data_IF_750523436049
#
_entry.id   IF_750523436049
#
_cell.length_a   1.000
_cell.length_b   1.000
_cell.length_c   1.000
_cell.angle_alpha   90.00
_cell.angle_beta   90.00
_cell.angle_gamma   90.00
#
_symmetry.space_group_name_H-M   'P 1'
#
loop_
_entity.id
_entity.type
_entity.pdbx_description
1 polymer ?
#
# COMPACT_ATOMS: atom_id res chain seq x y z
N UNK A 1 7.86 -6.52 27.52
CA UNK A 1 7.98 -6.58 26.03
C UNK A 1 6.86 -5.98 25.15
N UNK A 2 7.09 -4.89 24.56
CA UNK A 2 6.20 -4.74 23.22
C UNK A 2 6.75 -5.43 22.15
N UNK A 3 5.93 -5.16 20.42
CA UNK A 3 6.75 -6.17 19.60
C UNK A 3 7.66 -5.35 19.15
N UNK A 4 8.03 -4.49 18.87
CA UNK A 4 9.37 -3.29 18.93
C UNK A 4 10.78 -4.08 19.57
N UNK A 5 10.58 -4.83 21.04
CA UNK A 5 11.58 -5.21 21.63
C UNK A 5 11.98 -7.04 21.40
N UNK A 6 10.76 -7.14 20.61
CA UNK A 6 10.98 -8.92 20.09
C UNK A 6 11.52 -8.76 18.95
N UNK A 7 11.11 -7.72 18.20
CA UNK A 7 12.04 -7.43 16.61
C UNK A 7 12.83 -7.51 16.78
N UNK A 8 13.62 -6.14 17.70
CA UNK A 8 14.93 -5.76 17.68
C UNK A 8 15.73 -6.80 18.50
N UNK A 9 15.38 -7.45 19.47
CA UNK A 9 16.16 -8.73 19.51
C UNK A 9 15.71 -9.92 18.38
N UNK A 10 14.78 -10.20 17.92
CA UNK A 10 15.16 -11.25 16.87
C UNK A 10 16.25 -10.50 15.21
N UNK A 11 16.18 -9.43 15.51
CA UNK A 11 17.46 -9.02 14.58
C UNK A 11 18.50 -9.10 14.76
N UNK A 12 19.02 -9.04 16.45
CA UNK A 12 20.40 -9.34 16.87
C UNK A 12 20.48 -10.96 16.89
N UNK A 13 19.55 -11.52 17.09
CA UNK A 13 20.00 -13.18 16.99
C UNK A 13 20.11 -13.42 15.57
N UNK A 14 18.76 -13.49 14.53
CA UNK A 14 18.70 -13.96 13.53
C UNK A 14 19.45 -13.04 12.06
N UNK A 15 19.99 -12.02 12.50
CA UNK A 15 20.16 -11.01 11.43
C UNK A 15 19.01 -10.58 10.83
N UNK A 16 19.56 -9.52 10.23
CA UNK A 16 18.84 -8.69 9.06
C UNK A 16 18.00 -8.82 8.18
N UNK A 17 16.49 -9.14 8.73
CA UNK A 17 15.30 -9.49 7.73
C UNK A 17 14.24 -9.03 7.09
N UNK A 18 13.81 -8.31 6.05
CA UNK A 18 12.78 -7.35 5.56
C UNK A 18 11.73 -7.54 5.79
N UNK A 19 11.45 -8.33 6.47
CA UNK A 19 10.23 -9.28 7.51
C UNK A 19 10.35 -8.45 9.21
N UNK A 20 11.31 -8.08 9.75
CA UNK A 20 11.37 -7.30 10.92
C UNK A 20 11.77 -6.26 10.95
N UNK A 21 12.25 -5.47 9.44
CA UNK A 21 11.57 -4.14 9.51
C UNK A 21 10.42 -3.76 9.21
N UNK A 22 9.73 -4.16 8.50
CA UNK A 22 8.27 -4.15 8.15
C UNK A 22 7.28 -4.08 9.58
N UNK A 23 7.47 -5.59 9.86
CA UNK A 23 7.07 -5.86 11.16
C UNK A 23 7.25 -4.45 12.80
N UNK A 24 8.23 -4.19 12.44
CA UNK A 24 8.72 -2.74 13.58
C UNK A 24 8.10 -1.23 12.85
N UNK A 25 8.48 -1.30 11.65
CA UNK A 25 7.26 -0.33 10.12
C UNK A 25 5.89 -0.33 11.21
N UNK A 26 5.00 -1.20 11.11
CA UNK A 26 3.69 -1.83 11.74
C UNK A 26 3.51 -1.08 12.84
N UNK A 27 4.71 -1.64 13.55
CA UNK A 27 4.16 -1.27 15.29
C UNK A 27 4.70 0.14 15.85
N UNK A 28 5.83 0.71 14.72
CA UNK A 28 5.41 2.24 15.86
C UNK A 28 4.71 2.53 14.54
N UNK A 29 3.85 2.68 13.49
CA UNK A 29 2.91 2.91 13.15
C UNK A 29 1.77 3.21 13.96
N UNK A 30 1.24 1.76 14.47
CA UNK A 30 0.35 1.58 14.79
C UNK A 30 0.85 2.45 16.56
N UNK A 31 1.87 2.84 17.14
CA UNK A 31 2.09 3.60 18.23
C UNK A 31 1.69 4.63 18.12
N UNK A 32 1.53 5.55 16.93
CA UNK A 32 1.35 6.92 16.18
C UNK A 32 2.88 7.20 16.00
N UNK A 33 3.84 6.42 15.97
CA UNK A 33 5.43 6.98 15.27
C UNK A 33 5.28 6.55 14.00
N UNK A 34 4.81 7.67 13.10
CA UNK A 34 4.97 7.78 11.81
C UNK A 34 5.96 7.98 11.19
N UNK A 35 7.44 8.51 11.60
CA UNK A 35 8.76 8.67 11.05
C UNK A 35 9.46 7.39 11.05
N UNK A 36 9.13 7.01 12.93
CA UNK A 36 10.10 5.41 12.65
C UNK A 36 9.17 4.53 11.78
N UNK A 37 8.06 4.54 11.65
CA UNK A 37 7.71 3.16 10.52
C UNK A 37 7.81 3.64 8.87
N UNK A 38 8.10 4.98 8.58
CA UNK A 38 8.38 5.22 7.79
C UNK A 38 9.60 4.61 7.12
N UNK A 39 10.50 4.87 8.09
CA UNK A 39 12.28 4.37 8.31
C UNK A 39 12.51 3.38 8.76
N UNK A 40 11.33 2.12 9.37
CA UNK A 40 11.83 0.96 9.04
C UNK A 40 11.45 0.73 7.71
N UNK A 41 10.61 0.72 7.26
CA UNK A 41 9.78 0.21 5.63
C UNK A 41 10.52 0.39 4.66
N UNK A 42 11.33 1.58 4.89
CA UNK A 42 12.69 1.67 3.67
C UNK A 42 13.05 0.80 3.96
N UNK A 43 13.61 0.75 5.17
CA UNK A 43 14.83 -0.86 5.47
C UNK A 43 14.22 -1.61 4.72
N UNK A 44 12.66 -2.31 4.84
CA UNK A 44 12.41 -3.58 4.20
C UNK A 44 12.61 -3.19 2.89
N UNK A 45 12.36 -2.20 2.41
CA UNK A 45 12.11 -1.81 0.89
C UNK A 45 13.61 -2.04 0.63
N UNK A 46 14.64 -1.39 0.56
CA UNK A 46 16.21 -1.65 0.90
C UNK A 46 16.54 -2.76 0.84
N UNK A 47 16.25 -4.13 1.47
CA UNK A 47 16.58 -5.13 1.82
C UNK A 47 15.66 -6.14 0.67
N UNK A 48 14.93 -6.17 0.40
CA UNK A 48 13.93 -6.68 -0.45
C UNK A 48 12.90 -5.75 -1.30
N UNK A 49 13.62 -5.17 -2.22
CA UNK A 49 12.30 -3.81 -3.41
C UNK A 49 11.60 -4.84 -3.99
N UNK A 50 11.59 -6.21 -4.44
CA UNK A 50 10.64 -6.86 -5.23
C UNK A 50 9.33 -7.15 -4.50
N UNK A 51 8.82 -6.75 -3.11
CA UNK A 51 7.83 -7.63 -1.82
C UNK A 51 7.06 -6.26 -2.45
N UNK A 52 5.89 -6.49 -3.36
CA UNK A 52 5.14 -4.97 -3.28
C UNK A 52 4.08 -4.88 -1.74
N UNK A 53 3.98 -5.94 -0.85
CA UNK A 53 3.69 -5.41 0.16
C UNK A 53 4.53 -4.38 1.11
N UNK A 54 5.68 -3.91 0.64
CA UNK A 54 6.57 -3.29 1.78
C UNK A 54 6.40 -1.46 0.83
N UNK A 55 5.90 -1.30 -0.32
CA UNK A 55 5.36 -0.29 -1.10
C UNK A 55 3.98 -0.06 -0.44
N UNK A 56 3.26 -1.04 -0.97
CA UNK A 56 2.12 -0.67 -0.23
C UNK A 56 1.72 0.08 0.94
N UNK A 57 1.89 -1.11 2.10
CA UNK A 57 2.44 -0.75 3.42
C UNK A 57 3.03 1.13 3.29
N UNK A 58 3.83 1.13 3.23
CA UNK A 58 4.52 2.36 3.28
C UNK A 58 3.79 3.40 2.40
N UNK A 59 2.88 3.35 1.88
CA UNK A 59 1.87 4.47 0.87
C UNK A 59 0.86 4.27 1.76
N UNK A 60 0.55 3.15 2.31
CA UNK A 60 -1.06 3.46 3.15
C UNK A 60 -0.83 4.37 4.53
N UNK A 61 0.87 3.97 4.60
CA UNK A 61 1.41 4.82 5.92
C UNK A 61 1.00 6.09 5.95
N UNK A 62 1.49 6.85 4.93
CA UNK A 62 1.31 7.77 3.71
C UNK A 62 -0.30 8.69 3.89
N UNK A 63 -0.71 7.99 3.37
CA UNK A 63 -2.02 8.03 3.23
C UNK A 63 -2.95 8.58 4.11
N UNK A 64 -3.13 7.24 5.08
CA UNK A 64 -3.74 7.59 6.13
C UNK A 64 -3.14 9.06 7.25
N UNK A 65 -1.54 9.70 6.71
CA UNK A 65 -1.22 10.89 7.30
C UNK A 65 -1.55 12.36 6.12
N UNK A 66 -2.38 11.68 5.54
CA UNK A 66 -3.08 12.90 4.03
C UNK A 66 -1.73 13.42 3.51
N UNK A 67 -0.99 12.30 3.62
CA UNK A 67 0.37 12.70 2.76
C UNK A 67 0.24 11.78 1.06
N UNK A 68 -1.01 12.29 0.59
CA UNK A 68 -0.82 11.34 -0.91
C UNK A 68 -0.25 11.54 -1.94
N UNK A 69 0.14 12.51 -1.95
CA UNK A 69 1.46 13.19 -2.93
C UNK A 69 2.70 11.92 -3.00
N UNK A 70 2.87 12.49 -1.56
CA UNK A 70 3.90 11.16 -1.06
C UNK A 70 3.89 9.35 -1.35
N UNK A 71 2.78 9.34 -1.29
CA UNK A 71 2.20 8.13 -1.05
C UNK A 71 1.99 7.95 -2.73
N UNK A 72 1.55 8.84 -4.02
CA UNK A 72 1.80 8.28 -5.71
C UNK A 72 3.56 7.94 -5.79
N UNK A 73 4.31 9.00 -5.25
CA UNK A 73 5.93 8.43 -5.70
C UNK A 73 6.38 7.41 -4.76
N UNK A 74 5.64 6.81 -3.53
CA UNK A 74 6.14 5.41 -3.45
C UNK A 74 5.58 4.45 -4.28
N UNK A 75 4.74 4.73 -4.47
CA UNK A 75 3.78 3.79 -5.37
C UNK A 75 4.38 3.74 -7.25
N UNK A 76 4.90 4.55 -7.51
CA UNK A 76 5.71 4.99 -8.96
C UNK A 76 6.72 4.57 -8.56
N UNK A 77 7.90 4.01 -7.89
CA UNK A 77 8.95 3.50 -7.77
C UNK A 77 8.81 2.27 -7.47
N UNK A 78 7.72 1.94 -6.35
CA UNK A 78 6.88 0.30 -6.49
C UNK A 78 7.25 -0.47 -7.93
N UNK A 79 6.12 0.26 -8.38
CA UNK A 79 5.86 -0.30 -9.59
C UNK A 79 6.78 -0.33 -10.95
N UNK A 80 7.92 0.21 -10.74
CA UNK A 80 9.24 0.29 -11.67
C UNK A 80 10.03 -0.75 -10.82
N UNK A 81 10.09 -1.10 -9.94
CA UNK A 81 10.62 -2.70 -9.09
C UNK A 81 9.72 -3.62 -9.25
N UNK A 82 8.14 -3.56 -8.98
CA UNK A 82 7.43 -4.97 -9.09
C UNK A 82 6.22 -4.64 -9.58
N UNK A 83 6.39 -5.32 -10.68
CA UNK A 83 5.15 -5.64 -11.96
C UNK A 83 4.33 -6.38 -11.32
N UNK A 84 3.07 -5.23 -11.41
CA UNK A 84 1.71 -6.32 -10.71
C UNK A 84 0.09 -5.83 -10.34
N UNK A 85 -0.85 -5.92 -10.33
CA UNK A 85 -1.69 -5.29 -10.31
C UNK A 85 -2.23 -4.55 -8.54
N UNK A 86 -0.98 -4.99 -7.59
CA UNK A 86 -1.71 -5.01 -6.02
C UNK A 86 -1.15 -3.67 -5.89
N UNK A 87 0.07 -3.11 -6.60
CA UNK A 87 0.64 -1.85 -6.39
C UNK A 87 -0.63 -1.06 -7.11
N UNK A 88 -1.23 -1.24 -8.25
CA UNK A 88 -1.57 -0.35 -9.22
C UNK A 88 -3.03 -0.07 -8.13
N UNK A 89 -3.54 -0.96 -7.89
CA UNK A 89 -4.98 -0.82 -7.14
C UNK A 89 -4.86 0.40 -5.74
N UNK A 90 -3.77 -0.13 -4.81
CA UNK A 90 -3.21 1.50 -4.01
C UNK A 90 -3.32 2.49 -4.72
N UNK A 91 -2.83 2.69 -5.72
CA UNK A 91 -2.76 4.01 -6.55
C UNK A 91 -3.68 4.13 -7.29
N UNK A 92 -4.71 3.65 -7.48
CA UNK A 92 -6.00 4.44 -8.04
C UNK A 92 -6.77 4.44 -6.38
N UNK A 93 -6.70 4.09 -5.55
CA UNK A 93 -6.89 4.86 -4.29
C UNK A 93 -6.45 6.03 -3.89
N UNK A 94 -4.95 6.64 -4.11
CA UNK A 94 -4.88 6.96 -3.89
C UNK A 94 -4.43 8.73 -5.03
N UNK A 95 -5.13 8.09 -6.69
CA UNK A 95 -5.70 9.17 -7.42
C UNK A 95 -7.02 9.38 -7.08
N UNK A 96 -8.02 8.86 -6.63
CA UNK A 96 -9.08 9.41 -5.98
C UNK A 96 -9.10 9.98 -4.63
N UNK A 97 -7.99 10.23 -3.71
CA UNK A 97 -7.95 10.73 -2.66
C UNK A 97 -7.34 12.02 -3.18
N UNK A 98 -6.42 12.48 -4.01
CA UNK A 98 -6.06 13.50 -4.70
C UNK A 98 -6.94 14.15 -5.36
N UNK A 99 -8.56 13.70 -5.76
CA UNK A 99 -9.00 14.07 -6.80
C UNK A 99 -9.06 14.04 -8.38
N UNK A 100 -7.79 12.74 -8.30
CA UNK A 100 -7.66 12.43 -10.25
C UNK A 100 -8.44 11.57 -10.56
N UNK A 101 -10.03 11.89 -10.44
CA UNK A 101 -10.84 10.68 -10.15
C UNK A 101 -10.80 10.07 -11.81
N UNK A 102 -10.83 11.25 -13.00
CA UNK A 102 -11.00 10.74 -14.35
C UNK A 102 -9.65 9.80 -14.58
N UNK A 103 -8.67 9.79 -14.15
CA UNK A 103 -7.06 8.78 -14.03
C UNK A 103 -7.76 8.07 -13.06
N UNK A 104 -8.18 7.97 -11.98
CA UNK A 104 -8.66 6.74 -11.23
C UNK A 104 -9.52 5.95 -12.16
N UNK A 105 -10.44 6.37 -12.28
CA UNK A 105 -11.06 5.45 -13.11
C UNK A 105 -10.97 4.66 -14.56
N UNK A 106 -10.10 5.38 -15.51
CA UNK A 106 -9.42 4.71 -16.46
C UNK A 106 -8.49 3.34 -16.25
N UNK A 107 -7.34 3.82 -15.11
CA UNK A 107 -6.84 2.58 -14.87
C UNK A 107 -7.33 1.45 -13.67
N UNK A 108 -9.18 1.99 -13.06
CA UNK A 108 -9.75 0.64 -12.59
C UNK A 108 -9.64 -0.18 -13.53
N UNK A 109 -10.53 0.68 -14.98
CA UNK A 109 -10.73 0.08 -16.36
C UNK A 109 -9.99 -1.15 -16.67
N UNK A 110 -8.59 -0.73 -16.64
CA UNK A 110 -7.62 -1.67 -17.30
C UNK A 110 -7.10 -2.62 -15.93
N UNK A 111 -6.84 -2.19 -14.62
CA UNK A 111 -6.63 -3.19 -13.48
C UNK A 111 -7.94 -4.32 -13.69
N UNK A 112 -8.61 -3.92 -13.67
CA UNK A 112 -10.37 -4.74 -13.77
C UNK A 112 -10.21 -5.74 -14.70
N UNK A 113 -9.78 -5.68 -16.01
CA UNK A 113 -9.38 -6.45 -16.76
C UNK A 113 -8.29 -7.36 -16.83
N UNK A 114 -7.34 -6.74 -15.60
CA UNK A 114 -5.68 -7.60 -15.82
C UNK A 114 -6.16 -8.81 -14.73
N UNK A 115 -6.54 -7.99 -13.39
CA UNK A 115 -7.17 -8.95 -12.27
C UNK A 115 -7.99 -8.82 -11.73
N UNK A 116 -9.18 -8.77 -12.03
CA UNK A 116 -10.25 -8.21 -10.93
C UNK A 116 -10.40 -9.01 -9.82
N UNK A 117 -9.59 -10.06 -9.14
CA UNK A 117 -9.68 -10.65 -7.83
C UNK A 117 -9.04 -9.54 -6.63
N UNK A 118 -8.39 -8.91 -6.96
CA UNK A 118 -7.62 -7.70 -6.44
C UNK A 118 -8.77 -6.29 -6.21
N UNK A 119 -9.73 -6.17 -6.80
CA UNK A 119 -10.52 -4.94 -6.21
C UNK A 119 -10.77 -4.77 -4.55
N UNK A 120 -11.03 -5.44 -3.71
CA UNK A 120 -11.52 -5.54 -2.75
C UNK A 120 -10.54 -4.60 -2.30
N UNK A 121 -9.23 -4.77 -2.65
CA UNK A 121 -8.31 -3.97 -2.04
C UNK A 121 -8.11 -2.40 -1.75
N UNK A 122 -8.81 -1.91 -2.74
CA UNK A 122 -9.26 -0.75 -3.22
C UNK A 122 -10.26 -0.18 -2.03
N UNK A 123 -11.02 -0.77 -1.70
CA UNK A 123 -12.04 -0.56 -0.56
C UNK A 123 -11.42 -0.79 0.95
N UNK A 124 -10.59 -1.91 0.81
CA UNK A 124 -9.83 -1.67 2.55
C UNK A 124 -8.95 -0.31 2.68
N UNK A 125 -8.23 0.30 1.42
CA UNK A 125 -7.64 1.55 1.54
C UNK A 125 -8.81 2.71 1.39
N UNK A 126 -9.45 2.32 0.67
CA UNK A 126 -11.23 3.63 0.61
C UNK A 126 -12.36 3.45 0.83
N UNK A 127 -12.66 2.51 1.86
CA UNK A 127 -14.07 2.42 1.94
C UNK A 127 -15.56 2.63 1.36
N UNK A 128 -15.44 4.72 1.37
CA UNK A 128 -16.42 5.23 0.66
C UNK A 128 -16.46 4.74 -0.26
N UNK A 129 -15.69 4.43 -1.37
CA UNK A 129 -15.87 4.20 -3.11
C UNK A 129 -16.75 2.97 -3.03
N UNK A 130 -17.15 1.68 -1.89
CA UNK A 130 -18.49 1.22 -2.08
C UNK A 130 -19.75 1.78 -2.24
N UNK A 131 -20.18 3.23 -1.90
CA UNK A 131 -21.25 3.69 -2.00
C UNK A 131 -20.64 4.62 -3.74
N UNK A 132 -19.71 4.38 -3.91
CA UNK A 132 -19.39 5.50 -5.29
C UNK A 132 -20.54 4.55 -6.54
N UNK A 133 -21.14 5.25 -6.93
CA UNK A 133 -22.13 4.05 -8.38
C UNK A 133 -21.36 4.29 -9.32
N UNK A 134 -20.41 4.62 -10.13
CA UNK A 134 -19.64 4.60 -11.20
C UNK A 134 -18.92 3.45 -10.71
N UNK A 135 -17.81 3.66 -9.80
CA UNK A 135 -16.58 2.46 -9.47
C UNK A 135 -17.63 0.81 -9.32
N UNK A 136 -18.91 0.97 -8.88
CA UNK A 136 -19.46 -0.11 -8.46
C UNK A 136 -19.91 -0.67 -9.88
N UNK A 137 -20.52 0.56 -10.61
CA UNK A 137 -20.97 -0.30 -12.19
C UNK A 137 -20.03 -1.26 -12.78
N UNK A 138 -18.63 -0.64 -12.56
CA UNK A 138 -17.61 -0.86 -13.58
C UNK A 138 -17.23 -2.20 -12.96
N UNK A 139 -17.02 -2.56 -11.62
CA UNK A 139 -16.89 -3.87 -11.02
C UNK A 139 -18.21 -5.11 -11.33
N UNK A 140 -19.49 -4.22 -11.30
CA UNK A 140 -20.22 -5.37 -11.55
C UNK A 140 -20.51 -6.15 -12.99
N UNK A 141 -19.51 -5.32 -13.90
CA UNK A 141 -19.65 -5.50 -15.33
C UNK A 141 -18.83 -7.28 -15.69
N UNK A 142 -17.90 -7.07 -14.35
CA UNK A 142 -17.03 -8.47 -14.26
C UNK A 142 -17.58 -9.62 -13.49
N UNK A 143 -18.51 -9.64 -12.84
CA UNK A 143 -19.12 -10.38 -12.12
C UNK A 143 -20.05 -11.42 -12.91
N UNK A 144 -20.42 -11.27 -14.16
CA UNK A 144 -21.46 -11.99 -15.04
C UNK A 144 -20.94 -13.35 -14.88
#
# INVERSE_FOLDING_TARGET
MNAIQYFEKAIEVEGEQEEYYAALGEAYFNMGNTEMAVEHLEEAIALNELEARYWILLATFLMEKDQAEAAMDVLEAGMEAVPGTEILYCRIACLFAIGQRNAALYWLGEALQEDFGMYPSLFELMPDLQADPEVMAMIKNFVL
#
